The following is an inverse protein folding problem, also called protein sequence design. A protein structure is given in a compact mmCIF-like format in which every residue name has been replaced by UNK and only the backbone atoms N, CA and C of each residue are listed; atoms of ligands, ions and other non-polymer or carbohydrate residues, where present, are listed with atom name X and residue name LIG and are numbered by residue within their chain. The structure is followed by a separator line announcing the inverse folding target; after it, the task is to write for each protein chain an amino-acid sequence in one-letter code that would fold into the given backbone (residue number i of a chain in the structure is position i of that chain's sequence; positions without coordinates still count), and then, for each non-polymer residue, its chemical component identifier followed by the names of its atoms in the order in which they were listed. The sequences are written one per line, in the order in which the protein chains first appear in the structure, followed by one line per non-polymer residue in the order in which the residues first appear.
data_IF_953077233389
#
_entry.id   IF_953077233389
#
_cell.length_a   1.000
_cell.length_b   1.000
_cell.length_c   1.000
_cell.angle_alpha   90.00
_cell.angle_beta   90.00
_cell.angle_gamma   90.00
#
_symmetry.space_group_name_H-M   'P 1'
#
loop_
_entity.id
_entity.type
_entity.pdbx_description
1 polymer ?
#
# COMPACT_ATOMS: atom_id res chain seq x y z
N UNK A 1 11.29 8.90 4.07
CA UNK A 1 12.30 8.93 3.46
C UNK A 1 13.14 8.04 4.25
N UNK A 2 14.19 7.42 3.59
CA UNK A 2 15.39 6.80 4.31
C UNK A 2 16.26 7.86 3.89
N UNK A 3 17.32 8.58 4.90
CA UNK A 3 18.14 9.64 3.93
C UNK A 3 19.74 8.89 3.92
N UNK A 4 19.75 8.01 3.41
CA UNK A 4 20.87 7.31 3.12
C UNK A 4 21.08 7.21 1.56
N UNK A 5 22.57 7.19 0.73
CA UNK A 5 22.18 7.43 -0.49
C UNK A 5 22.11 6.06 -0.98
N UNK A 6 21.38 6.68 -2.35
CA UNK A 6 20.71 5.44 -3.29
C UNK A 6 22.14 4.51 -3.41
N UNK A 7 23.34 4.96 -3.53
CA UNK A 7 24.50 4.39 -4.13
C UNK A 7 24.86 3.40 -2.58
N UNK A 8 25.20 3.63 -1.17
CA UNK A 8 25.08 3.05 -0.09
C UNK A 8 23.93 1.84 -0.18
N UNK A 9 22.53 2.47 -0.11
CA UNK A 9 21.61 1.10 -0.43
C UNK A 9 22.08 -0.32 -1.20
N UNK A 10 22.20 0.60 -2.63
CA UNK A 10 22.81 -0.82 -3.44
C UNK A 10 24.12 -1.45 -3.10
N UNK A 11 24.92 -1.00 -2.74
CA UNK A 11 25.81 -1.68 -1.64
C UNK A 11 25.50 -2.61 -1.01
N UNK A 12 24.89 -2.09 0.25
CA UNK A 12 24.00 -3.07 0.96
C UNK A 12 23.26 -4.19 0.31
N UNK A 13 23.17 -3.77 -0.31
CA UNK A 13 21.67 -5.04 -1.18
C UNK A 13 22.65 -5.61 -1.93
N UNK A 14 24.03 -5.52 -2.54
CA UNK A 14 24.52 -6.63 -3.19
C UNK A 14 26.04 -7.48 -2.22
N UNK A 15 26.37 -6.59 -1.14
CA UNK A 15 27.09 -7.23 0.19
C UNK A 15 26.92 -8.38 0.25
N UNK A 16 25.82 -9.47 0.56
CA UNK A 16 25.40 -10.24 0.97
C UNK A 16 26.35 -11.30 -0.38
N UNK A 17 25.93 -10.68 -1.32
CA UNK A 17 26.54 -12.03 -2.49
C UNK A 17 27.84 -11.87 -2.62
N UNK A 18 28.56 -11.12 -2.05
CA UNK A 18 30.04 -11.00 -1.65
C UNK A 18 30.48 -12.12 -0.28
N UNK A 19 29.34 -11.95 0.39
CA UNK A 19 29.90 -12.58 1.59
C UNK A 19 30.42 -13.89 1.58
N UNK A 20 31.45 -14.25 2.36
CA UNK A 20 32.60 -15.38 2.27
C UNK A 20 32.13 -16.11 3.76
N UNK A 21 31.98 -17.43 3.55
CA UNK A 21 31.62 -18.41 4.50
C UNK A 21 33.21 -18.42 5.76
N UNK A 22 33.55 -19.34 6.38
CA UNK A 22 34.66 -19.79 7.42
C UNK A 22 35.87 -20.39 6.95
N UNK A 23 35.39 -20.83 5.47
CA UNK A 23 36.50 -21.14 4.37
C UNK A 23 36.88 -20.43 3.23
N UNK A 24 36.34 -19.40 3.55
CA UNK A 24 36.81 -18.45 2.35
C UNK A 24 35.69 -18.27 0.97
N UNK A 25 34.76 -18.79 0.79
CA UNK A 25 34.02 -19.40 -0.38
C UNK A 25 32.94 -18.44 -0.33
N UNK A 26 32.41 -17.76 -1.67
CA UNK A 26 31.08 -17.34 -1.79
C UNK A 26 29.73 -18.43 -1.63
N UNK A 27 28.99 -18.07 -0.69
CA UNK A 27 28.46 -19.29 -0.42
C UNK A 27 26.99 -18.85 -1.41
N UNK A 28 26.58 -17.74 -1.30
CA UNK A 28 25.37 -17.34 -2.36
C UNK A 28 25.28 -17.65 -3.79
N UNK A 29 26.61 -17.58 -3.85
CA UNK A 29 27.18 -17.81 -5.57
C UNK A 29 27.57 -18.93 -6.00
N UNK A 30 27.66 -19.92 -5.02
CA UNK A 30 27.76 -21.11 -5.17
C UNK A 30 26.15 -21.71 -4.70
N UNK A 31 25.48 -21.55 -4.20
CA UNK A 31 24.21 -22.40 -4.03
C UNK A 31 23.81 -21.84 -5.17
N UNK A 32 23.68 -20.33 -6.00
CA UNK A 32 22.76 -20.47 -7.10
C UNK A 32 23.57 -21.56 -8.16
N UNK A 33 24.64 -21.04 -8.49
CA UNK A 33 25.54 -21.75 -9.25
C UNK A 33 25.80 -22.94 -9.22
N UNK A 34 25.32 -23.67 -8.12
CA UNK A 34 25.83 -25.27 -7.84
C UNK A 34 24.81 -26.04 -8.89
N UNK A 35 23.55 -25.50 -8.74
CA UNK A 35 22.69 -26.69 -9.45
C UNK A 35 22.62 -26.01 -10.65
N UNK A 36 22.86 -25.34 -11.39
CA UNK A 36 22.77 -24.86 -12.98
C UNK A 36 24.17 -24.74 -14.05
N UNK A 37 25.24 -24.12 -13.26
CA UNK A 37 26.42 -23.96 -14.13
C UNK A 37 27.31 -24.97 -14.80
N UNK A 38 26.17 -25.44 -16.63
CA UNK A 38 27.50 -26.10 -16.74
C UNK A 38 28.79 -25.73 -16.67
N UNK A 39 30.32 -25.93 -16.92
CA UNK A 39 31.45 -25.48 -17.78
C UNK A 39 31.10 -25.04 -19.31
N UNK A 40 30.02 -25.48 -19.86
CA UNK A 40 29.73 -24.94 -21.43
C UNK A 40 28.89 -23.99 -21.21
N UNK A 41 28.81 -23.36 -20.39
CA UNK A 41 27.84 -21.77 -20.07
C UNK A 41 29.19 -21.00 -21.10
N UNK A 42 28.17 -20.54 -22.11
CA UNK A 42 29.36 -18.83 -22.74
C UNK A 42 28.81 -17.90 -22.07
N UNK A 43 30.44 -17.19 -22.40
CA UNK A 43 30.35 -15.69 -21.37
C UNK A 43 29.41 -14.84 -21.11
N UNK A 44 28.72 -14.97 -22.38
CA UNK A 44 26.92 -13.98 -21.89
C UNK A 44 26.06 -14.82 -21.55
N UNK A 45 25.92 -15.68 -21.70
CA UNK A 45 25.07 -16.93 -20.71
C UNK A 45 25.09 -16.50 -19.42
N UNK A 46 26.51 -16.70 -18.70
CA UNK A 46 27.12 -16.23 -17.24
C UNK A 46 26.42 -14.77 -17.09
N UNK A 47 26.94 -14.09 -17.69
CA UNK A 47 26.60 -12.29 -17.32
C UNK A 47 24.87 -12.44 -17.02
N UNK A 48 24.22 -12.96 -17.99
CA UNK A 48 22.41 -13.34 -18.30
C UNK A 48 21.99 -13.90 -16.99
N UNK A 49 22.81 -14.61 -16.46
CA UNK A 49 22.19 -15.53 -14.52
C UNK A 49 22.97 -14.67 -13.87
N UNK A 50 23.97 -14.15 -13.92
CA UNK A 50 24.74 -13.04 -12.71
C UNK A 50 23.80 -11.87 -13.00
N UNK A 51 23.27 -11.37 -14.08
CA UNK A 51 22.13 -10.16 -13.88
C UNK A 51 21.14 -9.98 -13.33
N UNK A 52 20.29 -11.56 -13.87
CA UNK A 52 19.18 -11.66 -12.84
C UNK A 52 19.33 -12.54 -11.45
N UNK A 53 20.51 -12.89 -11.16
CA UNK A 53 20.82 -13.34 -9.41
C UNK A 53 21.05 -12.11 -9.02
N UNK A 54 21.89 -10.90 -9.06
CA UNK A 54 21.86 -9.64 -8.59
C UNK A 54 20.86 -8.50 -8.84
N UNK A 55 20.05 -8.88 -9.52
CA UNK A 55 18.75 -8.56 -9.58
C UNK A 55 17.27 -8.99 -8.98
N UNK A 56 17.65 -10.27 -8.75
CA UNK A 56 16.85 -10.68 -7.44
C UNK A 56 17.16 -10.53 -5.96
N UNK A 57 18.17 -10.28 -5.81
CA UNK A 57 18.68 -10.43 -4.70
C UNK A 57 18.70 -9.08 -4.09
N UNK A 58 18.78 -7.89 -5.02
CA UNK A 58 18.39 -6.59 -4.59
C UNK A 58 17.12 -6.52 -4.71
N UNK A 59 16.10 -6.80 -5.08
CA UNK A 59 14.46 -6.85 -5.50
C UNK A 59 14.41 -7.62 -3.93
N UNK A 60 15.12 -8.72 -3.38
CA UNK A 60 14.67 -9.30 -2.11
C UNK A 60 15.16 -8.59 -0.74
N UNK A 61 16.22 -8.26 -1.27
CA UNK A 61 16.89 -7.05 -0.15
C UNK A 61 15.86 -5.98 -0.07
N UNK A 62 15.68 -5.13 -1.08
CA UNK A 62 14.49 -4.23 -1.19
C UNK A 62 13.41 -4.72 -0.68
N UNK A 63 12.83 -5.84 -0.66
CA UNK A 63 11.77 -6.26 -0.23
C UNK A 63 11.79 -6.40 1.37
N UNK A 64 12.59 -6.97 1.97
CA UNK A 64 13.35 -7.33 3.60
C UNK A 64 13.27 -6.16 3.89
N UNK A 65 14.18 -5.08 3.27
CA UNK A 65 14.04 -3.80 3.56
C UNK A 65 12.93 -2.77 4.01
N UNK A 66 12.22 -2.78 2.68
CA UNK A 66 11.05 -2.06 2.56
C UNK A 66 9.86 -2.63 3.61
N UNK A 67 10.58 -4.14 3.48
CA UNK A 67 8.87 -4.83 4.72
C UNK A 67 9.48 -4.50 6.75
N UNK A 68 10.47 -4.50 6.69
CA UNK A 68 11.30 -4.01 7.84
C UNK A 68 9.96 -2.47 7.98
N UNK A 69 10.65 -1.84 7.07
CA UNK A 69 10.33 0.04 7.06
C UNK A 69 9.02 0.07 7.12
N UNK A 70 8.17 -0.49 6.65
CA UNK A 70 7.06 0.12 5.87
C UNK A 70 5.70 -0.64 6.14
N UNK A 71 5.12 0.02 7.30
CA UNK A 71 3.81 -0.27 7.17
C UNK A 71 2.47 0.08 6.30
N UNK A 72 3.09 0.99 5.67
CA UNK A 72 1.92 1.06 4.49
C UNK A 72 2.00 0.17 3.03
N UNK A 73 3.05 -0.14 2.87
CA UNK A 73 2.72 -1.47 2.28
C UNK A 73 2.14 -2.79 2.77
N UNK A 74 2.59 -3.04 3.68
CA UNK A 74 1.71 -3.98 4.65
C UNK A 74 -0.16 -3.71 4.16
N UNK A 75 -0.12 -2.92 4.81
CA UNK A 75 -1.80 -2.21 4.72
C UNK A 75 -2.23 -2.54 3.41
N UNK A 76 -1.31 -1.67 2.23
CA UNK A 76 -1.78 -1.78 0.94
C UNK A 76 -1.94 -3.17 0.49
N UNK A 77 -1.77 -4.44 0.78
CA UNK A 77 -1.50 -5.76 0.83
C UNK A 77 -2.90 -6.32 1.47
N UNK A 78 -3.16 -6.11 2.54
CA UNK A 78 -4.03 -6.42 3.09
C UNK A 78 -5.72 -5.50 2.71
N UNK A 79 -5.45 -5.01 2.26
CA UNK A 79 -6.77 -3.70 1.58
C UNK A 79 -6.86 -4.56 -0.10
N UNK A 80 -5.67 -4.57 -0.79
CA UNK A 80 -6.05 -5.42 -1.81
C UNK A 80 -6.20 -7.10 -2.09
N UNK A 81 -6.24 -7.51 -0.59
CA UNK A 81 -6.59 -9.06 -0.79
C UNK A 81 -7.77 -9.04 -0.45
N UNK A 82 -8.54 -8.33 0.35
CA UNK A 82 -9.71 -8.04 0.88
C UNK A 82 -10.37 -7.35 -0.26
N UNK A 83 -9.99 -6.62 -1.16
CA UNK A 83 -10.84 -6.34 -2.52
C UNK A 83 -10.82 -7.31 -3.18
N UNK A 84 -9.62 -8.20 -3.60
CA UNK A 84 -9.58 -9.54 -4.30
C UNK A 84 -10.83 -10.43 -3.82
N UNK A 85 -10.68 -10.43 -2.65
CA UNK A 85 -11.64 -11.39 -1.94
C UNK A 85 -13.18 -11.11 -2.01
N UNK A 86 -13.69 -9.94 -2.77
CA UNK A 86 -14.86 -9.64 -2.61
C UNK A 86 -15.22 -9.73 -4.35
N UNK A 87 -14.44 -9.94 -5.22
CA UNK A 87 -14.64 -10.17 -6.60
C UNK A 87 -14.67 -12.06 -6.81
N UNK A 88 -15.75 -12.19 -7.76
CA UNK A 88 -15.93 -13.52 -8.44
C UNK A 88 -15.15 -13.95 -8.85
N UNK A 89 -14.67 -12.97 -9.90
CA UNK A 89 -13.67 -12.63 -11.25
C UNK A 89 -12.26 -12.86 -10.89
N UNK A 90 -11.80 -12.66 -9.76
CA UNK A 90 -10.48 -12.92 -9.35
C UNK A 90 -9.96 -13.75 -8.12
N UNK A 91 -8.81 -14.71 -8.14
CA UNK A 91 -8.31 -15.55 -7.62
C UNK A 91 -7.42 -14.98 -6.74
N UNK A 92 -6.95 -15.22 -5.65
CA UNK A 92 -5.72 -15.48 -4.98
C UNK A 92 -5.28 -17.28 -5.09
N UNK A 93 -4.57 -17.12 -5.52
CA UNK A 93 -3.83 -18.48 -5.74
C UNK A 93 -1.74 -18.25 -5.98
N UNK A 94 -1.34 -19.32 -4.56
CA UNK A 94 0.23 -19.19 -4.69
C UNK A 94 1.20 -19.76 -5.79
N UNK A 95 1.70 -19.14 -5.92
CA UNK A 95 3.05 -19.74 -7.41
C UNK A 95 4.53 -19.28 -6.68
N UNK A 96 5.08 -20.19 -5.61
CA UNK A 96 6.17 -20.80 -4.97
C UNK A 96 6.20 -19.58 -4.32
N UNK A 97 7.13 -18.79 -3.40
CA UNK A 97 6.74 -18.15 -2.33
C UNK A 97 5.93 -16.33 -2.69
N UNK A 98 5.10 -16.77 -3.81
CA UNK A 98 4.43 -15.40 -4.21
C UNK A 98 3.09 -15.45 -4.08
N UNK A 99 2.56 -15.09 -3.51
CA UNK A 99 1.03 -14.91 -3.70
C UNK A 99 0.53 -13.92 -5.47
N UNK A 100 -0.20 -14.00 -6.24
CA UNK A 100 -0.74 -14.12 -7.47
C UNK A 100 -2.05 -13.63 -7.21
N UNK A 101 -2.33 -12.60 -7.89
CA UNK A 101 -3.69 -11.99 -8.48
C UNK A 101 -3.89 -13.08 -10.00
N UNK A 102 -4.98 -14.06 -9.91
CA UNK A 102 -5.20 -14.64 -11.20
C UNK A 102 -6.65 -13.81 -11.75
N UNK A 103 -6.64 -13.68 -12.94
CA UNK A 103 -8.13 -12.82 -13.73
C UNK A 103 -8.57 -13.86 -14.13
N UNK A 104 -9.95 -14.35 -14.07
CA UNK A 104 -10.67 -15.52 -15.33
C UNK A 104 -10.53 -14.81 -16.19
N UNK A 105 -10.08 -15.13 -17.14
CA UNK A 105 -10.80 -15.32 -18.82
C UNK A 105 -11.91 -14.84 -18.93
N UNK A 106 -12.58 -14.07 -19.63
CA UNK A 106 -13.93 -13.89 -20.07
C UNK A 106 -14.58 -15.56 -20.71
N UNK A 107 -15.11 -16.47 -20.29
CA UNK A 107 -15.50 -17.52 -21.22
C UNK A 107 -15.89 -16.77 -22.65
N UNK A 108 -16.07 -16.26 -23.35
CA UNK A 108 -16.55 -16.12 -24.94
C UNK A 108 -17.37 -17.30 -25.39
N UNK A 109 -18.35 -16.44 -24.95
CA UNK A 109 -19.68 -17.21 -25.34
C UNK A 109 -19.49 -17.65 -26.93
N UNK A 110 -18.80 -18.35 -27.10
CA UNK A 110 -18.73 -19.13 -28.71
C UNK A 110 -18.73 -20.62 -28.83
N UNK A 111 -19.13 -21.44 -29.25
CA UNK A 111 -19.73 -22.90 -29.30
C UNK A 111 -18.24 -23.59 -29.26
N UNK A 112 -18.90 -24.73 -28.97
CA UNK A 112 -18.15 -26.23 -29.32
C UNK A 112 -17.14 -26.19 -29.97
N UNK A 113 -15.81 -26.44 -29.56
CA UNK A 113 -14.66 -27.20 -30.21
C UNK A 113 -14.10 -28.22 -28.76
N UNK A 114 -14.74 -29.61 -28.86
CA UNK A 114 -13.75 -30.71 -28.36
C UNK A 114 -12.49 -30.72 -29.35
N UNK A 115 -11.31 -29.61 -28.87
CA UNK A 115 -10.16 -30.11 -29.70
C UNK A 115 -8.84 -30.07 -28.88
N UNK A 116 -7.93 -30.70 -28.06
CA UNK A 116 -6.68 -30.68 -27.45
C UNK A 116 -6.65 -29.65 -26.78
N UNK A 117 -6.56 -29.86 -25.29
CA UNK A 117 -5.71 -28.91 -24.73
C UNK A 117 -4.63 -28.78 -24.93
N UNK A 118 -4.00 -27.89 -25.64
CA UNK A 118 -2.80 -27.28 -25.95
C UNK A 118 -2.76 -25.95 -24.32
N UNK A 119 -2.16 -26.73 -23.45
CA UNK A 119 -1.80 -25.94 -22.16
C UNK A 119 -1.14 -24.22 -22.66
N UNK A 120 -2.22 -23.00 -22.85
CA UNK A 120 -1.85 -22.02 -23.40
C UNK A 120 -0.28 -21.64 -22.12
N UNK A 121 0.96 -21.58 -22.60
CA UNK A 121 1.86 -21.14 -22.13
C UNK A 121 1.49 -20.04 -21.34
N UNK A 122 1.72 -19.79 -20.23
CA UNK A 122 1.75 -18.47 -19.43
C UNK A 122 2.25 -17.24 -20.43
N UNK A 123 1.77 -16.37 -20.32
CA UNK A 123 2.03 -15.31 -21.25
C UNK A 123 3.30 -14.38 -19.73
N UNK A 124 4.40 -13.46 -20.69
CA UNK A 124 5.54 -13.17 -19.71
C UNK A 124 4.72 -12.34 -18.92
N UNK A 125 5.00 -12.03 -17.21
CA UNK A 125 4.27 -10.96 -16.34
C UNK A 125 4.71 -9.61 -16.99
N UNK A 126 3.85 -9.02 -16.98
CA UNK A 126 3.62 -7.43 -17.30
C UNK A 126 5.00 -6.59 -16.48
N UNK A 127 5.89 -6.01 -17.26
CA UNK A 127 6.61 -5.09 -16.27
C UNK A 127 6.18 -4.12 -15.56
N UNK A 128 6.69 -4.27 -14.24
CA UNK A 128 6.35 -3.36 -13.33
C UNK A 128 5.65 -1.62 -13.72
N UNK A 129 6.74 -1.51 -14.64
CA UNK A 129 6.57 0.25 -15.04
C UNK A 129 5.81 -0.03 -16.14
N UNK A 130 5.51 -0.52 -16.84
CA UNK A 130 4.64 -0.88 -17.78
C UNK A 130 2.72 -0.83 -16.94
N UNK A 131 2.78 -1.65 -15.53
CA UNK A 131 1.57 -1.55 -15.35
C UNK A 131 1.05 0.00 -14.64
N UNK A 132 2.30 0.28 -13.83
CA UNK A 132 2.45 1.50 -13.37
C UNK A 132 2.17 2.45 -14.21
N UNK A 133 2.57 2.70 -15.37
CA UNK A 133 1.97 3.82 -16.37
C UNK A 133 0.97 3.57 -16.70
N UNK A 134 -0.44 2.69 -16.91
CA UNK A 134 -1.18 2.53 -17.30
C UNK A 134 -2.01 2.97 -16.05
N UNK A 135 -1.69 2.69 -14.60
CA UNK A 135 -2.19 2.87 -13.32
C UNK A 135 -2.47 4.23 -13.26
N UNK A 136 -1.00 4.94 -13.66
CA UNK A 136 -0.93 6.43 -13.36
C UNK A 136 -1.97 7.49 -13.70
N UNK A 137 -2.37 7.09 -15.11
CA UNK A 137 -3.76 8.37 -15.45
C UNK A 137 -5.08 7.28 -14.68
N UNK A 138 -5.19 6.00 -14.35
CA UNK A 138 -6.37 5.84 -13.48
C UNK A 138 -6.69 6.07 -12.05
N UNK A 139 -5.46 6.31 -11.23
CA UNK A 139 -5.30 6.82 -10.14
C UNK A 139 -5.82 8.09 -9.53
N UNK A 140 -6.17 8.91 -10.11
CA UNK A 140 -7.02 10.04 -10.76
C UNK A 140 -8.50 9.69 -9.93
N UNK A 141 -8.75 8.58 -10.80
CA UNK A 141 -10.38 8.65 -10.78
C UNK A 141 -10.84 7.72 -9.84
N UNK A 142 -9.83 6.58 -9.41
CA UNK A 142 -10.05 6.08 -8.53
C UNK A 142 -10.38 6.22 -7.09
N UNK A 143 -11.37 6.05 -6.68
CA UNK A 143 -12.24 6.35 -5.17
C UNK A 143 -11.30 5.61 -4.14
N UNK A 144 -11.08 4.16 -4.39
CA UNK A 144 -10.91 2.98 -3.68
C UNK A 144 -9.97 2.31 -4.24
N UNK A 145 -8.83 1.55 -3.19
CA UNK A 145 -8.25 0.42 -3.78
C UNK A 145 -9.15 -1.07 -3.98
N UNK A 146 -10.19 -1.44 -4.49
CA UNK A 146 -11.24 -2.02 -5.52
C UNK A 146 -11.45 -1.43 -6.60
N UNK A 147 -11.42 -0.31 -6.83
CA UNK A 147 -11.53 0.80 -7.84
C UNK A 147 -10.15 0.90 -8.86
N UNK A 148 -9.18 0.72 -8.37
CA UNK A 148 -7.60 0.81 -8.78
C UNK A 148 -7.41 -0.81 -9.31
N UNK A 149 -7.72 -1.80 -8.21
CA UNK A 149 -7.61 -3.32 -8.38
C UNK A 149 -8.55 -3.47 -10.08
N UNK A 150 -9.92 -2.66 -9.96
CA UNK A 150 -10.78 -3.29 -11.15
C UNK A 150 -9.75 -2.77 -12.30
N UNK A 151 -9.47 -1.44 -12.24
CA UNK A 151 -8.42 -0.76 -13.81
C UNK A 151 -6.79 -1.53 -13.77
N UNK A 152 -6.77 -2.16 -12.74
CA UNK A 152 -5.45 -3.02 -12.87
C UNK A 152 -5.75 -4.73 -13.75
N UNK A 153 -6.78 -4.97 -13.32
CA UNK A 153 -7.50 -6.23 -13.90
C UNK A 153 -7.62 -6.13 -15.53
N UNK A 154 -8.83 -5.03 -15.42
CA UNK A 154 -8.81 -4.72 -16.96
C UNK A 154 -7.87 -4.43 -17.90
N UNK A 155 -6.73 -3.24 -17.46
CA UNK A 155 -5.78 -3.20 -18.31
C UNK A 155 -4.24 -4.66 -18.29
N UNK A 156 -4.99 -5.77 -17.40
CA UNK A 156 -3.90 -6.99 -17.57
C UNK A 156 -4.64 -7.94 -18.57
N UNK A 157 -6.16 -7.74 -18.62
CA UNK A 157 -7.19 -8.12 -20.12
C UNK A 157 -6.88 -7.46 -21.46
N UNK A 158 -6.55 -6.14 -21.43
CA UNK A 158 -6.38 -5.60 -22.41
C UNK A 158 -5.33 -5.46 -23.40
N UNK A 159 -3.84 -6.22 -22.23
CA UNK A 159 -2.83 -6.90 -22.94
C UNK A 159 -2.08 -7.86 -23.37
N UNK A 160 -2.93 -8.79 -24.38
CA UNK A 160 -3.14 -10.28 -24.43
C UNK A 160 -1.45 -10.75 -24.53
N UNK A 161 -0.46 -9.83 -24.77
CA UNK A 161 1.08 -10.50 -24.92
C UNK A 161 1.65 -10.62 -23.65
N UNK A 162 0.71 -10.33 -22.60
CA UNK A 162 1.16 -10.32 -21.21
C UNK A 162 0.14 -11.80 -20.08
N UNK A 163 0.54 -11.90 -19.49
CA UNK A 163 -0.32 -12.93 -18.45
C UNK A 163 -1.33 -12.37 -18.03
N UNK A 164 -2.77 -12.81 -17.55
CA UNK A 164 -3.73 -12.41 -16.76
C UNK A 164 -3.72 -12.61 -15.46
N UNK A 165 -2.32 -12.51 -14.96
CA UNK A 165 -2.00 -12.86 -13.54
C UNK A 165 -0.85 -12.01 -13.52
N UNK A 166 -0.45 -11.78 -11.56
CA UNK A 166 0.16 -10.72 -11.61
C UNK A 166 0.30 -10.72 -10.18
N UNK A 167 2.04 -10.27 -9.48
CA UNK A 167 2.30 -10.83 -8.31
C UNK A 167 1.90 -9.33 -7.42
N UNK A 168 0.90 -9.97 -6.21
CA UNK A 168 0.28 -9.33 -5.37
C UNK A 168 0.97 -8.64 -4.84
N UNK A 169 2.48 -8.39 -4.53
CA UNK A 169 3.33 -7.60 -4.28
C UNK A 169 3.97 -6.07 -5.24
N UNK A 170 3.90 -6.82 -6.26
CA UNK A 170 4.25 -6.45 -7.40
C UNK A 170 3.04 -5.31 -7.65
N UNK A 171 1.88 -5.67 -7.84
CA UNK A 171 0.47 -4.90 -7.95
C UNK A 171 0.62 -3.82 -7.16
N UNK A 172 0.80 -4.47 -6.01
CA UNK A 172 1.13 -3.28 -4.59
C UNK A 172 1.97 -1.82 -4.66
N UNK A 173 3.11 -2.38 -5.07
CA UNK A 173 4.05 -1.57 -5.49
C UNK A 173 4.17 -0.77 -6.93
N UNK A 174 3.09 -1.02 -8.08
CA UNK A 174 3.18 -0.57 -9.21
C UNK A 174 1.51 0.56 -8.55
N UNK A 175 0.83 0.26 -8.02
CA UNK A 175 -0.47 0.70 -7.11
C UNK A 175 0.13 2.16 -6.46
N UNK A 176 1.14 1.58 -5.88
CA UNK A 176 1.87 2.99 -5.05
C UNK A 176 2.10 4.18 -5.90
N UNK A 177 3.55 3.61 -6.61
CA UNK A 177 4.50 3.77 -7.53
C UNK A 177 3.15 4.95 -8.34
N UNK A 178 2.40 4.69 -8.39
CA UNK A 178 1.13 5.12 -9.16
C UNK A 178 0.86 6.45 -8.59
N UNK A 179 0.39 6.17 -7.65
CA UNK A 179 -0.49 7.43 -6.44
C UNK A 179 1.09 8.29 -6.20
N UNK A 180 2.23 7.94 -6.18
CA UNK A 180 3.17 8.88 -5.82
C UNK A 180 3.49 9.53 -7.12
N UNK A 181 3.24 9.07 -7.89
CA UNK A 181 3.67 9.73 -9.42
C UNK A 181 2.37 11.13 -9.50
N UNK A 182 1.21 10.75 -9.37
CA UNK A 182 0.22 11.51 -9.67
C UNK A 182 0.19 12.72 -8.71
N UNK A 183 0.54 12.63 -6.87
CA UNK A 183 0.74 13.19 -6.28
C UNK A 183 2.01 13.88 -6.62
N UNK A 184 3.07 13.88 -6.45
CA UNK A 184 3.83 14.61 -7.42
C UNK A 184 4.12 15.48 -8.39
N UNK A 185 2.95 15.26 -9.68
CA UNK A 185 2.68 15.59 -10.81
C UNK A 185 1.96 16.82 -10.41
N UNK A 186 0.44 16.50 -9.62
CA UNK A 186 -0.39 17.31 -9.07
C UNK A 186 0.36 18.73 -8.06
N UNK A 187 1.32 18.42 -7.83
CA UNK A 187 2.37 19.25 -6.50
C UNK A 187 3.42 20.40 -7.68
N UNK A 188 3.38 19.73 -9.06
CA UNK A 188 4.68 20.32 -9.64
C UNK A 188 4.17 20.54 -11.02
N UNK A 189 2.79 21.13 -11.50
CA UNK A 189 2.54 21.68 -12.62
C UNK A 189 1.72 22.50 -12.46
N UNK A 190 1.45 24.08 -12.35
CA UNK A 190 0.51 25.15 -12.78
C UNK A 190 0.04 25.38 -13.92
N UNK A 191 -0.56 26.39 -14.32
CA UNK A 191 -1.09 27.59 -13.97
C UNK A 191 -2.63 27.45 -13.48
N UNK A 192 -3.61 27.25 -13.21
CA UNK A 192 -5.14 27.62 -12.48
C UNK A 192 -5.40 28.56 -11.66
N UNK A 193 -5.34 30.02 -12.08
CA UNK A 193 -6.17 31.23 -11.77
C UNK A 193 -7.00 31.13 -10.69
N UNK A 194 -6.61 30.61 -9.20
CA UNK A 194 -7.29 30.87 -8.40
C UNK A 194 -5.93 31.69 -7.82
N UNK A 195 -6.54 32.86 -7.42
CA UNK A 195 -5.88 33.94 -6.93
C UNK A 195 -6.09 33.95 -5.94
N UNK A 196 -4.67 34.07 -4.79
CA UNK A 196 -4.61 34.46 -3.12
C UNK A 196 -4.93 33.54 -2.06
N UNK A 197 -4.81 32.12 -2.33
CA UNK A 197 -5.53 31.73 -0.91
C UNK A 197 -3.71 30.71 -0.17
N UNK A 198 -3.61 31.40 0.92
CA UNK A 198 -2.31 30.01 0.91
C UNK A 198 -2.80 28.74 1.68
N UNK A 199 -1.40 27.98 0.91
CA UNK A 199 -1.62 27.04 1.63
C UNK A 199 -1.79 26.68 2.71
N UNK A 200 -2.69 26.28 3.91
CA UNK A 200 -2.73 26.45 5.22
C UNK A 200 -1.65 25.70 5.99
N UNK A 201 -0.56 26.19 6.49
CA UNK A 201 0.52 25.60 7.47
C UNK A 201 0.38 24.39 7.92
N UNK A 202 0.98 23.28 8.47
CA UNK A 202 0.90 22.46 9.23
C UNK A 202 0.05 22.97 10.42
N UNK A 203 0.99 24.17 11.28
CA UNK A 203 0.50 24.47 12.07
C UNK A 203 -0.90 24.89 12.50
N UNK A 204 -1.80 25.65 11.53
CA UNK A 204 -2.95 26.34 11.14
C UNK A 204 -3.99 25.05 11.39
N UNK A 205 -3.35 23.97 10.71
CA UNK A 205 -4.37 22.49 10.17
C UNK A 205 -4.36 22.47 11.86
N UNK A 206 -3.38 21.95 12.21
CA UNK A 206 -3.34 21.41 13.75
C UNK A 206 -4.38 22.08 14.77
N UNK A 207 -3.93 23.62 14.52
CA UNK A 207 -4.93 24.89 15.35
C UNK A 207 -6.40 24.65 15.42
N UNK A 208 -6.60 24.10 13.52
CA UNK A 208 -8.56 23.52 13.25
C UNK A 208 -8.67 22.50 14.03
N UNK A 209 -7.84 21.37 14.20
CA UNK A 209 -8.24 20.18 14.12
C UNK A 209 -8.80 20.47 15.85
N UNK A 210 -7.46 20.62 16.93
CA UNK A 210 -7.74 20.65 18.22
C UNK A 210 -9.04 21.69 18.32
N UNK A 211 -9.79 22.91 17.83
CA UNK A 211 -10.68 23.55 17.87
C UNK A 211 -11.80 22.60 17.51
N UNK A 212 -11.93 22.31 16.81
CA UNK A 212 -13.05 21.39 16.27
C UNK A 212 -13.04 20.19 17.49
N UNK A 213 -12.30 19.30 17.95
CA UNK A 213 -12.01 18.15 18.96
C UNK A 213 -12.64 19.06 19.93
N UNK A 214 -12.53 20.47 20.29
CA UNK A 214 -12.65 20.88 21.73
C UNK A 214 -14.23 20.98 21.52
N UNK A 215 -14.67 21.64 20.46
CA UNK A 215 -16.19 21.87 20.33
C UNK A 215 -16.85 20.51 20.38
N UNK A 216 -16.66 19.26 19.71
CA UNK A 216 -17.47 17.77 19.66
C UNK A 216 -17.36 17.47 21.01
N UNK A 217 -15.95 17.63 21.82
CA UNK A 217 -15.72 16.97 23.06
C UNK A 217 -16.80 17.34 24.05
N UNK A 218 -16.87 19.49 23.66
CA UNK A 218 -18.03 19.90 24.65
C UNK A 218 -19.49 19.57 24.58
N UNK A 219 -19.75 19.48 23.21
CA UNK A 219 -21.27 18.83 23.07
C UNK A 219 -21.81 17.20 23.10
N UNK A 220 -20.41 16.80 23.05
CA UNK A 220 -21.00 15.23 23.08
C UNK A 220 -20.86 14.88 24.63
N UNK A 221 -20.06 15.75 25.33
CA UNK A 221 -19.63 15.20 26.81
C UNK A 221 -21.16 14.70 27.79
N UNK A 222 -22.25 15.42 27.55
CA UNK A 222 -23.50 15.35 28.22
C UNK A 222 -24.32 14.23 27.77
N UNK A 223 -23.86 14.08 26.41
CA UNK A 223 -24.65 12.78 26.15
C UNK A 223 -23.54 11.18 26.44
N UNK A 224 -22.78 11.57 26.24
CA UNK A 224 -21.54 10.20 26.78
C UNK A 224 -21.09 9.53 28.26
N UNK A 225 -20.59 10.92 28.51
CA UNK A 225 -20.03 10.96 30.17
C UNK A 225 -21.48 11.11 30.83
N UNK A 226 -21.97 11.81 30.71
CA UNK A 226 -23.25 12.49 31.50
C UNK A 226 -24.64 11.47 31.75
N UNK A 227 -24.59 10.46 30.41
CA UNK A 227 -25.68 9.75 30.60
C UNK A 227 -24.91 8.20 31.09
N UNK A 228 -23.24 7.95 31.42
CA UNK A 228 -22.83 6.90 31.82
C UNK A 228 -22.81 5.84 30.82
N UNK A 229 -22.19 6.06 29.82
CA UNK A 229 -22.47 5.73 28.43
C UNK A 229 -20.97 5.11 28.50
N UNK A 230 -19.64 5.81 28.59
CA UNK A 230 -18.29 5.58 28.75
C UNK A 230 -17.81 6.52 30.01
N UNK A 231 -16.89 6.44 31.13
CA UNK A 231 -16.27 6.45 31.70
C UNK A 231 -15.18 7.86 31.62
N UNK A 232 -14.92 9.17 32.21
CA UNK A 232 -14.43 10.29 31.71
C UNK A 232 -12.95 10.01 31.34
N UNK A 233 -12.24 8.73 31.49
CA UNK A 233 -11.12 8.34 30.98
C UNK A 233 -10.79 7.88 29.65
N UNK A 234 -11.86 7.23 29.50
CA UNK A 234 -12.16 6.42 28.17
C UNK A 234 -12.36 7.49 27.54
N UNK A 235 -13.37 8.49 27.54
CA UNK A 235 -13.77 9.34 26.82
C UNK A 235 -13.05 10.61 26.17
N UNK A 236 -11.98 10.75 27.37
CA UNK A 236 -10.96 11.75 27.03
C UNK A 236 -9.66 10.99 26.23
N UNK A 237 -9.82 9.44 26.28
CA UNK A 237 -9.12 8.59 25.48
C UNK A 237 -9.16 8.35 23.92
N UNK A 238 -10.71 8.56 24.02
CA UNK A 238 -11.50 9.07 22.64
C UNK A 238 -11.02 10.41 21.97
N UNK A 239 -10.88 11.32 22.60
CA UNK A 239 -10.20 12.47 21.74
C UNK A 239 -8.95 13.00 21.87
N UNK A 240 -7.92 11.95 22.18
CA UNK A 240 -6.77 12.78 21.82
C UNK A 240 -6.29 10.92 20.70
N UNK A 241 -6.74 9.70 20.86
CA UNK A 241 -6.75 9.10 19.77
C UNK A 241 -7.38 9.39 18.01
N UNK A 242 -8.21 10.89 18.40
CA UNK A 242 -9.17 10.99 17.53
C UNK A 242 -8.15 12.07 16.31
N UNK A 243 -7.53 12.75 17.55
CA UNK A 243 -6.68 14.14 16.95
C UNK A 243 -5.45 13.39 16.35
N UNK A 244 -5.06 12.32 17.15
CA UNK A 244 -3.65 11.43 16.31
C UNK A 244 -3.83 11.42 14.95
N UNK A 245 -5.20 10.34 14.61
CA UNK A 245 -6.07 10.41 13.48
C UNK A 245 -6.32 11.33 12.62
N UNK A 246 -6.74 12.49 12.77
CA UNK A 246 -7.01 13.95 11.94
C UNK A 246 -5.68 14.33 11.32
N UNK A 247 -4.67 14.61 12.37
CA UNK A 247 -3.38 14.93 12.85
C UNK A 247 -2.76 13.84 11.34
N UNK A 248 -2.39 12.33 11.74
CA UNK A 248 -1.94 11.95 10.79
C UNK A 248 -2.19 12.20 9.40
N UNK A 249 -3.92 11.79 8.91
CA UNK A 249 -4.27 12.05 8.13
C UNK A 249 -4.59 13.65 7.10
N UNK A 250 -4.27 14.89 7.80
CA UNK A 250 -4.67 16.05 7.46
C UNK A 250 -3.33 17.03 7.54
N UNK A 251 -1.90 16.17 8.21
CA UNK A 251 -0.85 17.12 8.89
C UNK A 251 0.28 16.32 8.01
N UNK A 252 1.35 16.83 7.23
CA UNK A 252 2.06 16.29 6.97
C UNK A 252 3.62 15.96 7.90
N UNK A 253 4.39 15.24 8.03
CA UNK A 253 4.31 14.01 7.50
C UNK A 253 3.51 13.36 8.60
N UNK A 254 2.44 12.43 8.56
CA UNK A 254 1.22 11.73 8.94
C UNK A 254 1.31 10.62 8.05
N UNK A 255 0.20 9.30 8.93
CA UNK A 255 0.26 8.54 8.45
C UNK A 255 -2.11 8.48 8.26
N UNK A 256 -1.97 8.62 6.79
CA UNK A 256 -3.53 8.74 6.42
C UNK A 256 -4.02 7.23 6.60
N UNK A 257 -3.04 6.34 6.71
CA UNK A 257 -3.80 5.11 6.74
C UNK A 257 -4.00 4.23 8.46
N UNK A 258 -3.61 4.79 9.02
CA UNK A 258 -3.57 4.65 10.30
C UNK A 258 -5.00 4.08 10.61
N UNK A 259 -5.10 2.93 11.16
CA UNK A 259 -6.51 2.42 11.90
C UNK A 259 -7.06 3.08 13.33
N UNK A 260 -8.35 3.29 13.35
CA UNK A 260 -9.19 3.14 14.43
C UNK A 260 -8.95 2.74 15.57
N UNK A 261 -8.48 1.63 15.58
CA UNK A 261 -7.99 0.74 17.00
C UNK A 261 -6.68 1.00 17.11
N UNK A 262 -5.63 1.06 16.03
CA UNK A 262 -4.16 1.37 16.25
C UNK A 262 -4.31 2.72 17.27
N UNK A 263 -5.00 4.02 16.66
CA UNK A 263 -5.40 5.33 17.08
C UNK A 263 -5.30 5.13 18.93
N UNK A 264 -6.56 4.07 19.11
CA UNK A 264 -7.38 4.46 20.00
C UNK A 264 -6.70 3.30 21.22
N UNK A 265 -5.57 2.28 20.69
CA UNK A 265 -4.43 1.31 21.51
C UNK A 265 -3.59 2.38 22.24
N UNK A 266 -3.44 3.19 21.91
CA UNK A 266 -2.02 4.00 22.06
C UNK A 266 -2.65 5.08 23.35
N UNK A 267 -3.55 5.18 23.82
CA UNK A 267 -4.31 5.76 24.69
C UNK A 267 -5.48 5.03 25.66
N UNK A 268 -6.03 4.01 25.12
CA UNK A 268 -6.38 2.82 26.08
C UNK A 268 -5.69 1.83 26.14
N UNK A 269 -5.02 1.15 27.75
CA UNK A 269 -4.17 0.96 28.16
C UNK A 269 -4.83 -0.88 28.08
N UNK A 270 -4.46 -1.79 27.60
CA UNK A 270 -4.96 -3.14 27.24
C UNK A 270 -6.23 -3.17 26.43
N UNK A 271 -6.52 -2.35 25.17
CA UNK A 271 -7.32 -2.61 24.33
C UNK A 271 -7.11 -3.57 23.29
N UNK A 272 -8.16 -4.79 23.38
CA UNK A 272 -8.14 -5.50 22.47
C UNK A 272 -8.61 -5.26 21.21
N UNK A 273 -8.06 -6.24 19.98
CA UNK A 273 -9.21 -5.83 18.92
C UNK A 273 -10.82 -6.27 18.81
N UNK A 274 -10.84 -7.73 19.81
CA UNK A 274 -12.39 -7.55 19.78
C UNK A 274 -13.19 -6.87 20.97
N UNK A 275 -12.43 -6.23 22.00
CA UNK A 275 -12.94 -5.18 22.80
C UNK A 275 -13.45 -3.80 21.84
N UNK A 276 -12.08 -3.97 21.23
CA UNK A 276 -12.28 -2.30 20.05
C UNK A 276 -13.95 -2.39 19.46
N UNK A 277 -14.07 -3.38 18.85
CA UNK A 277 -15.29 -4.20 18.34
C UNK A 277 -16.53 -4.05 18.56
N UNK A 278 -16.30 -4.53 20.14
CA UNK A 278 -17.55 -4.67 20.96
C UNK A 278 -18.31 -3.46 21.01
N UNK A 279 -16.91 -2.52 22.14
CA UNK A 279 -17.54 -1.83 22.92
C UNK A 279 -16.92 -0.40 22.29
N UNK A 280 -16.11 -0.13 21.61
CA UNK A 280 -15.86 1.06 21.50
C UNK A 280 -15.85 1.56 19.63
N UNK A 281 -15.94 0.75 18.42
CA UNK A 281 -16.04 1.19 17.67
C UNK A 281 -17.09 2.08 16.79
N UNK A 282 -18.30 1.85 17.25
CA UNK A 282 -19.61 2.18 16.85
C UNK A 282 -19.39 3.65 17.29
N UNK A 283 -18.70 4.03 18.40
CA UNK A 283 -19.06 5.61 19.23
C UNK A 283 -17.88 6.37 18.54
N UNK A 284 -16.55 5.22 18.77
CA UNK A 284 -15.37 6.42 17.95
C UNK A 284 -15.40 6.70 16.15
N UNK A 285 -15.57 5.57 15.60
CA UNK A 285 -15.89 5.67 14.39
C UNK A 285 -17.48 6.63 14.15
N UNK A 286 -18.07 6.86 15.02
CA UNK A 286 -18.90 7.94 14.95
C UNK A 286 -18.50 9.45 15.04
N UNK A 287 -17.75 9.38 16.45
CA UNK A 287 -17.14 10.85 16.92
C UNK A 287 -16.02 11.73 15.57
N UNK A 288 -15.36 10.47 14.74
CA UNK A 288 -14.19 10.59 13.68
C UNK A 288 -15.16 11.49 12.75
N UNK A 289 -16.06 10.59 12.33
CA UNK A 289 -17.18 11.16 10.98
C UNK A 289 -17.35 12.10 11.64
N UNK A 290 -18.05 12.54 12.63
CA UNK A 290 -18.82 14.27 12.92
C UNK A 290 -17.56 15.21 13.40
N UNK A 291 -16.24 14.82 13.71
CA UNK A 291 -15.17 16.06 13.63
C UNK A 291 -14.38 16.19 12.56
N UNK A 292 -14.58 15.04 11.51
CA UNK A 292 -14.18 15.23 9.97
C UNK A 292 -14.87 16.13 9.20
N UNK A 293 -16.14 15.81 9.51
CA UNK A 293 -17.05 16.91 8.55
C UNK A 293 -17.10 18.04 8.79
N UNK A 294 -16.86 18.12 10.30
CA UNK A 294 -16.86 19.79 10.60
C UNK A 294 -15.33 20.03 10.54
N UNK A 295 -14.19 19.38 10.38
CA UNK A 295 -13.05 19.84 9.68
C UNK A 295 -13.69 20.10 8.13
N UNK A 296 -13.40 19.57 7.66
CA UNK A 296 -13.83 19.35 5.86
C UNK A 296 -14.29 20.82 5.21
N UNK A 297 -15.58 20.75 6.13
CA UNK A 297 -16.27 22.14 6.39
C UNK A 297 -15.35 23.33 6.80
N UNK A 298 -14.79 23.25 7.86
CA UNK A 298 -13.80 24.74 8.23
C UNK A 298 -12.99 24.67 7.03
N UNK A 299 -12.21 23.51 6.73
CA UNK A 299 -11.30 24.07 5.83
C UNK A 299 -11.56 24.26 4.64
N UNK A 300 -12.98 24.08 4.17
CA UNK A 300 -13.52 24.66 3.02
C UNK A 300 -13.83 26.22 3.03
N UNK A 301 -14.31 26.59 4.14
CA UNK A 301 -14.83 28.08 4.60
C UNK A 301 -13.25 28.74 4.42
N UNK A 302 -11.79 28.23 5.22
CA UNK A 302 -10.91 28.87 5.03
C UNK A 302 -9.99 28.98 3.73
N UNK A 303 -10.38 27.94 3.19
CA UNK A 303 -9.63 27.53 1.86
C UNK A 303 -10.37 28.27 1.00
#
# INVERSE_FOLDING_TARGET
MLGEDVGDLAMDAIAGLFERDDHGRFSELRRYFGGQASPDHSEEELIRDLRRLVQSTVTDWLFEAYRAADRSLSNQLRALKRAAGQREDVYLQRRGAAQWIECVGQKGSSGREEGTSQKRRPGRPMPLKVLEAHLTGEVAEASSTGDLLERAIETLRAHPDYEAAYPLTRLAQAMRSARARVQSVTEHSGPVSHPDRPVLRPEETRRYIQNILSKVRAEKRSTYVGQGKVDETTYSAYFEALQDRLEARFVPPGDPEMTHHEALMEHLSGLTKETYRDEHRARFEYLEQQAREALITRLQDVI
#
